data_IF_860002523925
#
_entry.id   IF_860002523925
#
_cell.length_a   1.000
_cell.length_b   1.000
_cell.length_c   1.000
_cell.angle_alpha   90.00
_cell.angle_beta   90.00
_cell.angle_gamma   90.00
#
_symmetry.space_group_name_H-M   'P 1'
#
loop_
_entity.id
_entity.type
_entity.pdbx_description
1 polymer ?
#
# COMPACT_ATOMS: atom_id res chain seq x y z
N UNK A 1 -6.77 8.98 -2.25
CA UNK A 1 -5.52 8.44 -1.62
C UNK A 1 -4.62 8.30 -2.90
N UNK A 2 -3.45 8.38 -3.02
CA UNK A 2 -2.38 8.19 -4.06
C UNK A 2 -1.40 7.25 -3.61
N UNK A 3 -1.05 6.67 -4.50
CA UNK A 3 0.14 5.44 -4.25
C UNK A 3 1.09 5.91 -4.74
N UNK A 4 2.51 5.45 -4.21
CA UNK A 4 3.90 5.63 -3.99
C UNK A 4 4.56 4.44 -4.16
N UNK A 5 4.96 3.99 -4.97
CA UNK A 5 5.92 2.62 -4.84
C UNK A 5 4.87 1.63 -4.34
N UNK A 6 4.58 0.97 -3.39
CA UNK A 6 3.87 0.06 -2.84
C UNK A 6 3.05 0.50 -1.76
N UNK A 7 3.03 1.44 -1.37
CA UNK A 7 1.92 1.81 -0.45
C UNK A 7 1.01 2.77 -0.66
N UNK A 8 -0.55 3.22 -0.05
CA UNK A 8 -1.09 3.71 -0.19
C UNK A 8 -1.69 4.68 0.96
N UNK A 9 -1.20 6.03 0.87
CA UNK A 9 -1.80 7.26 1.24
C UNK A 9 -2.69 8.25 1.28
N UNK A 10 -3.72 8.69 2.52
CA UNK A 10 -4.49 10.05 1.86
C UNK A 10 -4.11 11.16 2.35
N UNK A 11 -4.00 11.76 1.32
CA UNK A 11 -3.39 13.07 1.33
C UNK A 11 -4.28 13.83 2.38
N UNK A 12 -5.40 13.83 2.63
CA UNK A 12 -6.38 14.33 4.28
C UNK A 12 -5.71 14.22 5.24
N UNK A 13 -4.91 13.06 5.22
CA UNK A 13 -4.57 12.98 6.78
C UNK A 13 -3.10 13.46 6.65
N UNK A 14 -3.10 13.99 7.98
CA UNK A 14 -1.62 14.67 8.21
C UNK A 14 -0.53 13.70 8.28
N UNK A 15 -1.01 12.89 9.15
CA UNK A 15 0.14 12.02 9.53
C UNK A 15 0.83 10.94 8.14
N UNK A 16 -0.48 10.69 7.34
CA UNK A 16 -0.02 10.20 6.24
C UNK A 16 0.71 10.29 5.26
N UNK A 17 0.59 11.78 5.17
CA UNK A 17 1.06 12.96 4.45
C UNK A 17 2.95 13.23 4.73
N UNK A 18 2.99 13.05 6.38
CA UNK A 18 4.56 13.39 6.69
C UNK A 18 5.07 11.97 6.44
N UNK A 19 4.52 10.61 6.42
CA UNK A 19 4.76 9.29 6.09
C UNK A 19 5.49 9.69 4.23
N UNK A 20 4.26 9.56 3.64
CA UNK A 20 4.38 10.27 2.64
C UNK A 20 5.76 10.96 2.03
N UNK A 21 6.05 12.17 2.58
CA UNK A 21 7.19 12.83 2.59
C UNK A 21 8.41 12.31 2.82
N UNK A 22 8.14 11.18 4.23
CA UNK A 22 9.49 10.34 4.50
C UNK A 22 9.74 9.25 3.21
N UNK A 23 9.26 8.79 3.00
CA UNK A 23 9.24 7.61 1.88
C UNK A 23 9.64 8.16 0.75
N UNK A 24 9.18 9.39 -0.03
CA UNK A 24 9.42 10.19 -1.10
C UNK A 24 11.03 9.96 -0.95
N UNK A 25 11.39 10.87 0.01
CA UNK A 25 13.10 11.58 0.45
C UNK A 25 13.92 9.78 0.15
N UNK A 26 13.52 8.97 1.23
CA UNK A 26 13.87 7.69 0.95
C UNK A 26 14.27 6.96 0.15
N UNK A 27 13.68 6.43 -1.14
CA UNK A 27 13.44 6.18 -2.14
C UNK A 27 13.92 7.32 -3.09
N UNK A 28 14.05 8.96 -3.32
CA UNK A 28 14.66 9.94 -3.96
C UNK A 28 16.40 9.42 -3.27
N UNK A 29 16.45 9.25 -2.36
CA UNK A 29 18.19 8.91 -1.75
C UNK A 29 18.47 7.76 -2.68
N UNK A 30 17.67 6.74 -2.53
CA UNK A 30 18.15 5.13 -3.17
C UNK A 30 18.04 5.27 -4.25
N UNK A 31 17.64 6.22 -5.53
CA UNK A 31 17.49 6.07 -6.23
C UNK A 31 18.46 7.27 -7.16
N UNK A 32 18.57 8.00 -6.73
CA UNK A 32 19.81 9.61 -7.24
C UNK A 32 21.17 9.39 -6.67
N UNK A 33 21.62 9.11 -5.19
CA UNK A 33 22.53 8.98 -4.57
C UNK A 33 23.93 8.00 -5.12
N UNK A 34 23.37 6.88 -5.87
CA UNK A 34 24.50 6.54 -6.54
C UNK A 34 24.92 6.55 -8.14
N UNK A 35 24.42 7.33 -8.53
CA UNK A 35 24.46 7.51 -9.92
C UNK A 35 25.28 8.89 -10.39
N UNK A 36 25.73 8.97 -11.49
CA UNK A 36 27.01 9.39 -11.91
C UNK A 36 26.37 10.89 -12.40
N UNK A 37 25.13 11.48 -11.70
CA UNK A 37 25.15 12.32 -12.68
C UNK A 37 25.57 13.84 -12.14
N UNK A 38 25.37 14.80 -13.67
CA UNK A 38 26.18 15.88 -13.93
C UNK A 38 25.62 16.62 -12.63
N UNK A 39 26.16 17.87 -12.19
CA UNK A 39 25.02 19.02 -10.98
C UNK A 39 23.78 19.59 -11.59
N UNK A 40 24.09 19.68 -12.73
CA UNK A 40 22.66 19.66 -13.83
C UNK A 40 21.97 19.72 -14.01
N UNK A 41 21.53 18.07 -13.72
CA UNK A 41 20.64 16.96 -13.88
C UNK A 41 20.32 16.80 -12.09
N UNK A 42 21.30 16.98 -11.33
CA UNK A 42 20.91 16.89 -9.83
C UNK A 42 20.22 18.20 -9.40
N UNK A 43 20.25 19.25 -9.96
CA UNK A 43 19.70 20.27 -9.80
C UNK A 43 18.29 20.42 -10.33
N UNK A 44 17.89 20.06 -11.47
CA UNK A 44 16.73 19.69 -12.11
C UNK A 44 15.30 18.35 -11.38
N UNK A 45 16.08 17.72 -11.15
CA UNK A 45 15.92 16.15 -10.25
C UNK A 45 15.33 17.05 -8.55
N UNK A 46 16.37 17.48 -8.08
CA UNK A 46 15.82 17.85 -6.84
C UNK A 46 14.52 19.25 -6.68
N UNK A 47 14.67 20.28 -7.87
CA UNK A 47 13.46 20.67 -8.38
C UNK A 47 12.36 19.86 -8.35
N UNK A 48 12.09 18.97 -8.96
CA UNK A 48 11.15 17.59 -9.01
C UNK A 48 10.58 17.41 -7.68
N UNK A 49 11.84 16.68 -6.84
CA UNK A 49 11.27 16.42 -5.20
C UNK A 49 10.62 17.58 -4.69
N UNK A 50 11.15 18.89 -4.69
CA UNK A 50 10.50 20.04 -3.89
C UNK A 50 9.37 20.14 -4.55
N UNK A 51 8.76 20.07 -5.67
CA UNK A 51 7.61 20.57 -6.20
C UNK A 51 6.66 19.31 -5.90
N UNK A 52 6.99 17.56 -5.82
CA UNK A 52 6.39 16.42 -5.33
C UNK A 52 6.47 16.81 -3.53
N UNK A 53 7.12 17.19 -2.57
CA UNK A 53 6.69 18.19 -1.51
C UNK A 53 5.58 19.12 -1.52
N UNK A 54 5.52 20.16 -2.36
CA UNK A 54 4.77 20.87 -2.29
C UNK A 54 3.56 20.26 -2.98
N UNK A 55 3.02 19.80 -3.86
CA UNK A 55 1.54 18.76 -4.14
C UNK A 55 1.59 18.21 -3.19
N UNK A 56 2.13 17.32 -2.40
CA UNK A 56 1.63 16.81 -1.17
C UNK A 56 0.94 17.52 -0.03
N UNK A 57 2.07 18.56 0.39
CA UNK A 57 1.39 19.47 1.22
C UNK A 57 0.32 20.03 1.22
N UNK A 58 0.07 21.04 -0.14
CA UNK A 58 -1.05 21.24 -1.13
C UNK A 58 -2.42 20.03 -1.06
N UNK A 59 -2.03 19.15 -0.95
CA UNK A 59 -2.80 17.59 -1.09
C UNK A 59 -3.17 17.97 -2.73
N UNK A 60 -2.74 18.18 -3.54
CA UNK A 60 -2.95 18.22 -5.06
C UNK A 60 -2.80 16.77 -5.32
N UNK A 61 -3.51 16.26 -5.61
CA UNK A 61 -3.45 14.96 -5.71
C UNK A 61 -3.65 15.09 -7.67
N UNK A 62 -4.39 15.71 -8.51
CA UNK A 62 -4.82 15.28 -9.61
C UNK A 62 -2.85 15.88 -10.33
N UNK A 63 -2.19 17.01 -9.72
CA UNK A 63 -1.10 17.43 -10.09
C UNK A 63 0.02 16.38 -9.76
N UNK A 64 -0.14 15.63 -8.79
CA UNK A 64 0.85 14.51 -8.28
C UNK A 64 0.89 13.43 -9.03
N UNK A 65 -0.21 13.22 -9.36
CA UNK A 65 -1.00 11.72 -10.54
C UNK A 65 -0.15 12.15 -11.83
N UNK A 66 -0.06 13.45 -12.28
CA UNK A 66 1.05 13.71 -13.34
C UNK A 66 2.37 13.96 -13.27
N UNK A 67 2.54 13.68 -11.91
CA UNK A 67 3.85 14.55 -11.71
C UNK A 67 4.44 12.79 -11.49
N UNK A 68 6.42 13.19 -11.85
CA UNK A 68 7.08 11.94 -12.31
C UNK A 68 8.31 13.12 -11.10
N UNK A 69 9.45 12.52 -10.99
CA UNK A 69 10.94 12.77 -10.80
C UNK A 69 11.93 11.83 -11.29
N UNK A 70 12.59 12.43 -12.05
CA UNK A 70 13.83 11.61 -12.95
C UNK A 70 13.56 11.68 -14.21
N UNK A 71 14.64 11.21 -15.19
CA UNK A 71 14.69 11.20 -16.57
C UNK A 71 13.72 10.40 -17.34
N UNK A 72 13.83 9.32 -16.80
CA UNK A 72 13.00 7.74 -17.36
C UNK A 72 11.37 7.77 -16.25
N UNK A 73 10.91 8.81 -15.09
CA UNK A 73 10.23 8.70 -14.68
C UNK A 73 10.37 7.38 -13.55
N UNK A 74 11.35 6.97 -12.25
CA UNK A 74 11.85 6.69 -11.86
C UNK A 74 10.91 6.60 -10.44
N UNK A 75 10.51 7.92 -10.04
CA UNK A 75 9.40 7.82 -8.99
C UNK A 75 8.41 8.85 -9.76
N UNK A 76 7.10 8.62 -9.45
CA UNK A 76 5.58 8.27 -10.17
C UNK A 76 4.68 8.18 -8.77
N UNK A 77 3.38 8.62 -9.13
CA UNK A 77 2.25 8.70 -8.13
C UNK A 77 1.08 8.10 -9.23
N UNK A 78 0.41 6.99 -8.29
CA UNK A 78 -0.80 6.58 -9.11
C UNK A 78 -2.01 6.97 -8.37
N UNK A 79 -3.03 8.02 -8.69
CA UNK A 79 -4.39 8.09 -7.83
C UNK A 79 -4.93 6.72 -7.56
N UNK A 80 -5.41 6.04 -6.36
CA UNK A 80 -6.10 5.39 -6.24
C UNK A 80 -7.63 6.11 -5.67
N UNK A 81 -8.63 5.10 -6.04
CA UNK A 81 -10.02 5.49 -5.82
C UNK A 81 -9.65 4.82 -4.50
N UNK A 82 -10.90 5.21 -3.76
CA UNK A 82 -11.50 4.84 -2.07
C UNK A 82 -11.92 3.22 -2.39
N UNK A 83 -12.86 3.19 -3.45
CA UNK A 83 -13.54 1.92 -3.69
C UNK A 83 -12.46 0.92 -4.35
N UNK A 84 -11.25 1.31 -4.20
CA UNK A 84 -10.25 0.42 -4.82
C UNK A 84 -9.22 -0.35 -3.51
N UNK A 85 -9.59 0.04 -2.50
CA UNK A 85 -9.01 0.09 -0.80
C UNK A 85 -10.31 -1.59 -0.72
N UNK A 86 -9.38 -2.80 -0.60
CA UNK A 86 -9.88 -4.08 -0.17
C UNK A 86 -11.33 -3.69 1.13
N UNK A 87 -10.49 -3.39 1.74
CA UNK A 87 -10.94 -2.53 3.26
C UNK A 87 -12.71 -2.03 3.04
N UNK A 88 -12.78 -1.38 2.42
CA UNK A 88 -14.20 -0.65 1.48
C UNK A 88 -15.13 -1.00 1.48
N UNK A 89 -14.39 -2.04 -0.53
CA UNK A 89 -15.07 -2.75 -0.85
C UNK A 89 -15.80 -4.19 0.06
N UNK A 90 -15.16 -4.43 0.65
CA UNK A 90 -15.62 -5.46 1.66
C UNK A 90 -16.69 -4.96 2.66
N UNK A 91 -16.75 -3.56 3.00
CA UNK A 91 -17.53 -2.58 3.72
C UNK A 91 -18.94 -2.41 2.68
N UNK A 92 -18.45 -2.38 1.74
CA UNK A 92 -19.74 -1.99 1.09
C UNK A 92 -20.59 -3.37 0.27
N UNK A 93 -20.29 -4.13 0.22
CA UNK A 93 -20.49 -5.12 0.36
C UNK A 93 -21.36 -6.44 1.33
N UNK A 94 -21.23 -5.51 2.90
CA UNK A 94 -21.89 -6.07 3.53
C UNK A 94 -20.75 -7.17 4.60
N UNK A 95 -19.71 -6.94 4.46
CA UNK A 95 -18.51 -8.30 5.00
C UNK A 95 -18.44 -7.35 6.25
N UNK A 96 -18.20 -8.07 7.28
CA UNK A 96 -17.70 -7.97 8.54
C UNK A 96 -16.02 -8.31 8.31
N UNK A 97 -15.44 -6.53 8.47
CA UNK A 97 -14.18 -6.63 8.20
C UNK A 97 -13.19 -5.60 9.54
N UNK A 98 -12.31 -6.37 10.14
CA UNK A 98 -11.92 -5.58 11.37
C UNK A 98 -10.22 -5.42 10.81
N UNK A 99 -9.61 -4.07 10.92
CA UNK A 99 -8.35 -3.92 10.77
C UNK A 99 -7.38 -3.91 12.00
N UNK A 100 -6.22 -4.58 11.95
CA UNK A 100 -5.78 -4.75 12.88
C UNK A 100 -4.99 -3.41 13.43
N UNK A 101 -4.77 -3.23 14.69
CA UNK A 101 -3.94 -1.81 14.94
C UNK A 101 -2.37 -2.43 15.37
N UNK A 102 -2.00 -3.52 15.38
CA UNK A 102 -0.57 -3.77 15.18
C UNK A 102 0.27 -4.18 14.00
N UNK A 103 -0.60 -4.39 12.80
CA UNK A 103 -0.18 -5.03 11.67
C UNK A 103 -0.66 -4.52 10.26
N UNK A 104 -0.01 -4.97 9.18
CA UNK A 104 -1.32 -4.36 8.08
C UNK A 104 -1.94 -5.82 7.48
N UNK A 105 -2.79 -6.36 8.76
CA UNK A 105 -3.93 -7.15 8.74
C UNK A 105 -5.48 -6.90 8.22
N UNK A 106 -6.33 -7.22 7.76
CA UNK A 106 -7.45 -7.41 7.74
C UNK A 106 -7.93 -8.74 7.94
N UNK A 107 -8.94 -8.62 9.07
CA UNK A 107 -9.99 -9.93 9.14
C UNK A 107 -11.49 -10.13 9.00
N UNK A 108 -11.62 -11.06 7.72
CA UNK A 108 -12.94 -10.93 7.68
C UNK A 108 -13.66 -12.08 7.51
N UNK A 109 -14.62 -12.17 7.83
CA UNK A 109 -15.78 -13.26 8.17
C UNK A 109 -16.62 -13.76 6.46
N UNK A 110 -16.14 -14.51 6.00
CA UNK A 110 -16.32 -15.03 4.84
C UNK A 110 -18.03 -15.47 4.45
N UNK A 111 -18.12 -15.99 2.66
CA UNK A 111 -20.18 -16.74 3.08
C UNK A 111 -20.09 -17.66 3.44
N UNK A 112 -19.32 -18.31 4.34
CA UNK A 112 -19.70 -19.84 5.13
C UNK A 112 -19.48 -19.20 6.63
N UNK A 113 -19.00 -18.09 6.66
CA UNK A 113 -18.89 -18.05 8.53
C UNK A 113 -17.75 -18.05 9.04
N UNK A 114 -17.09 -18.13 8.33
CA UNK A 114 -14.70 -18.86 8.30
C UNK A 114 -14.61 -17.81 8.16
N UNK A 115 -13.68 -17.22 9.33
CA UNK A 115 -12.45 -15.91 9.34
C UNK A 115 -11.69 -16.41 8.65
N UNK A 116 -10.63 -14.96 7.28
CA UNK A 116 -9.98 -15.03 6.54
C UNK A 116 -9.05 -14.06 7.02
N UNK A 117 -7.79 -14.32 7.00
CA UNK A 117 -6.77 -13.62 7.37
C UNK A 117 -6.27 -13.07 6.12
N UNK A 118 -6.12 -11.36 5.90
CA UNK A 118 -5.47 -10.79 4.62
C UNK A 118 -4.79 -10.14 5.15
N UNK A 119 -3.46 -10.37 4.91
CA UNK A 119 -2.12 -9.51 5.12
C UNK A 119 -1.13 -9.59 4.21
N UNK A 120 -0.20 -8.37 4.57
CA UNK A 120 1.54 -8.30 3.81
C UNK A 120 2.77 -9.30 4.49
N UNK A 121 2.58 -9.98 5.43
CA UNK A 121 2.97 -11.18 5.98
C UNK A 121 2.35 -12.34 6.51
N UNK A 122 3.17 -13.13 6.45
CA UNK A 122 2.91 -14.41 7.57
C UNK A 122 2.89 -13.85 8.94
N UNK A 123 2.18 -14.48 9.97
CA UNK A 123 2.18 -14.45 11.07
C UNK A 123 3.55 -14.81 11.67
N UNK A 124 4.19 -14.70 12.50
CA UNK A 124 5.30 -14.97 13.14
C UNK A 124 5.26 -15.95 14.21
N UNK A 125 6.09 -17.07 13.62
CA UNK A 125 6.04 -18.16 14.76
C UNK A 125 6.62 -17.75 16.32
N UNK A 126 5.88 -18.97 16.96
CA UNK A 126 5.85 -19.23 18.46
C UNK A 126 6.68 -20.12 18.87
N UNK A 127 7.21 -20.04 20.20
CA UNK A 127 7.65 -21.31 21.08
C UNK A 127 7.41 -21.47 22.13
N UNK A 128 6.84 -22.59 22.27
CA UNK A 128 6.21 -23.22 23.24
C UNK A 128 6.69 -24.95 23.97
N UNK A 129 7.05 -24.59 24.90
CA UNK A 129 7.66 -26.02 25.53
C UNK A 129 8.99 -26.10 24.91
N UNK A 130 10.09 -25.15 24.31
CA UNK A 130 11.24 -25.63 23.73
C UNK A 130 10.97 -26.14 21.82
N UNK A 131 9.90 -26.01 21.44
CA UNK A 131 9.70 -25.93 19.94
C UNK A 131 8.70 -25.17 19.37
N UNK A 132 9.34 -24.58 18.23
CA UNK A 132 9.07 -23.94 17.05
C UNK A 132 7.65 -23.90 16.42
N UNK A 133 6.58 -23.30 16.49
CA UNK A 133 5.55 -23.59 15.98
C UNK A 133 4.88 -22.79 15.12
N UNK A 134 4.79 -22.89 14.05
CA UNK A 134 3.93 -21.55 12.50
C UNK A 134 2.79 -21.88 13.22
N UNK A 135 1.66 -20.47 12.73
CA UNK A 135 0.41 -20.77 13.00
C UNK A 135 -0.20 -20.97 11.47
N UNK A 136 -0.98 -21.73 11.89
CA UNK A 136 -2.30 -21.93 10.86
C UNK A 136 -3.46 -21.90 10.74
N UNK A 137 -3.46 -20.83 9.93
CA UNK A 137 -5.19 -20.30 9.31
C UNK A 137 -5.32 -21.03 8.49
N UNK A 138 -6.92 -21.47 8.72
CA UNK A 138 -7.31 -22.20 7.12
C UNK A 138 -7.87 -21.36 6.23
N UNK A 139 -8.25 -20.47 6.04
CA UNK A 139 -7.87 -19.20 5.34
C UNK A 139 -7.04 -17.73 5.13
N UNK A 140 -5.63 -18.40 4.60
CA UNK A 140 -5.06 -17.08 4.63
C UNK A 140 -4.48 -16.49 3.14
N UNK A 141 -4.75 -15.28 2.88
CA UNK A 141 -4.51 -14.50 1.80
C UNK A 141 -3.12 -13.72 2.56
N UNK A 142 -1.63 -13.98 1.45
CA UNK A 142 -0.62 -13.47 1.87
C UNK A 142 0.07 -12.56 0.66
N UNK A 143 -0.71 -10.81 0.96
CA UNK A 143 -0.92 -10.03 -0.01
C UNK A 143 0.60 -9.68 -0.63
N UNK A 144 0.78 -9.89 -1.78
CA UNK A 144 2.34 -9.17 -2.39
C UNK A 144 1.90 -7.78 -3.38
N UNK A 145 3.11 -6.85 -3.06
CA UNK A 145 2.98 -5.58 -3.71
C UNK A 145 1.25 -4.83 -3.17
N UNK A 146 0.91 -4.92 -2.21
CA UNK A 146 -0.28 -4.28 -1.85
C UNK A 146 -1.58 -4.78 -2.87
N UNK A 147 -1.35 -5.80 -3.57
CA UNK A 147 -2.29 -5.89 -4.22
C UNK A 147 -2.79 -7.45 -4.26
N UNK A 148 -4.54 -7.30 -3.78
CA UNK A 148 -5.24 -8.59 -4.27
C UNK A 148 -6.38 -8.81 -5.25
N UNK A 149 -5.73 -9.73 -5.69
CA UNK A 149 -6.34 -10.53 -6.98
C UNK A 149 -7.87 -11.32 -6.56
N UNK A 150 -9.19 -10.95 -7.27
CA UNK A 150 -10.12 -11.57 -7.10
C UNK A 150 -10.01 -13.39 -6.74
N UNK A 151 -9.17 -13.81 -8.19
CA UNK A 151 -8.99 -15.22 -7.18
C UNK A 151 -8.46 -15.31 -6.05
N UNK A 152 -8.04 -14.77 -5.51
CA UNK A 152 -7.71 -15.05 -4.24
C UNK A 152 -8.47 -14.93 -3.47
N UNK A 153 -9.10 -13.96 -3.07
CA UNK A 153 -10.97 -13.64 -2.55
C UNK A 153 -11.70 -14.85 -2.53
N UNK A 154 -11.69 -14.97 -3.85
CA UNK A 154 -12.76 -16.23 -4.12
C UNK A 154 -12.75 -17.48 -3.27
N UNK A 155 -11.45 -17.56 -3.83
CA UNK A 155 -10.63 -19.12 -3.04
C UNK A 155 -11.14 -19.14 -1.22
N UNK A 156 -11.02 -18.39 -1.26
CA UNK A 156 -11.39 -17.55 0.41
C UNK A 156 -12.45 -17.28 0.91
N UNK A 157 -13.79 -17.81 0.12
CA UNK A 157 -15.23 -17.65 -0.13
C UNK A 157 -15.80 -16.58 0.11
N UNK A 158 -14.85 -15.07 -0.45
CA UNK A 158 -15.69 -14.04 -0.29
C UNK A 158 -16.14 -13.66 -2.08
N UNK A 159 -16.82 -12.83 -2.16
CA UNK A 159 -17.19 -12.48 -3.35
C UNK A 159 -16.87 -10.61 -3.60
N UNK A 160 -16.36 -10.42 -4.41
CA UNK A 160 -16.54 -8.96 -4.72
C UNK A 160 -16.36 -8.59 -6.03
N UNK A 161 -17.22 -7.64 -6.65
CA UNK A 161 -16.99 -7.11 -7.89
C UNK A 161 -15.98 -6.99 -8.82
N UNK A 162 -14.93 -6.60 -8.41
CA UNK A 162 -13.53 -6.06 -8.97
C UNK A 162 -12.49 -7.17 -9.19
N UNK A 163 -11.87 -7.23 -10.04
CA UNK A 163 -10.84 -8.14 -10.41
C UNK A 163 -9.86 -7.87 -9.66
N UNK A 164 -9.32 -7.11 -9.15
CA UNK A 164 -8.25 -6.77 -7.90
C UNK A 164 -8.52 -5.50 -6.97
N UNK A 165 -8.11 -5.14 -6.04
CA UNK A 165 -8.09 -4.64 -4.76
C UNK A 165 -6.79 -4.36 -4.36
N UNK A 166 -6.88 -3.33 -3.55
CA UNK A 166 -5.64 -2.76 -2.80
C UNK A 166 -5.42 -2.83 -1.62
N UNK A 167 -4.67 -3.40 -0.67
CA UNK A 167 -5.17 -4.15 0.65
C UNK A 167 -5.30 -2.63 1.71
N UNK A 168 -4.49 -1.61 1.41
CA UNK A 168 -4.35 -0.51 2.09
C UNK A 168 -3.14 -0.12 2.65
#
# INVERSE_FOLDING_TARGET
MIKFKNEVYDLESSHERYLLHSDLNEEFEKEFNWMDYTDEDMKEVNQELEKAHELISNRDKSSLNSHSIGFDCELSFDSVSENTLLINELKINNYQVEKSNASRSLYVVNDKGEEVRIADHKRPGYEFGGGFYEHKYENEIIVKNNTVYKKEIEKSGIKLPGDKYILG
#
